data_IF_971555830269
#
_entry.id   IF_971555830269
#
_cell.length_a   1.000
_cell.length_b   1.000
_cell.length_c   1.000
_cell.angle_alpha   90.00
_cell.angle_beta   90.00
_cell.angle_gamma   90.00
#
_symmetry.space_group_name_H-M   'P 1'
#
loop_
_entity.id
_entity.type
_entity.pdbx_description
1 polymer ?
#
# COMPACT_ATOMS: atom_id res chain seq x y z
N UNK A 1 -30.52 -16.61 20.61
CA UNK A 1 -29.94 -16.14 21.22
C UNK A 1 -29.53 -15.05 20.83
N UNK A 2 -29.27 -13.85 21.76
CA UNK A 2 -29.61 -12.31 20.85
C UNK A 2 -28.55 -11.78 20.32
N UNK A 3 -28.22 -12.51 18.95
CA UNK A 3 -26.79 -12.21 18.29
C UNK A 3 -27.03 -10.76 17.16
N UNK A 4 -28.21 -11.03 16.49
CA UNK A 4 -28.40 -9.92 15.87
C UNK A 4 -28.72 -8.88 16.67
N UNK A 5 -29.23 -8.31 17.39
CA UNK A 5 -28.89 -7.30 18.19
C UNK A 5 -27.97 -6.79 18.98
N UNK A 6 -26.77 -7.30 18.87
CA UNK A 6 -25.15 -7.36 19.60
C UNK A 6 -24.52 -7.50 18.57
N UNK A 7 -24.60 -8.21 18.46
CA UNK A 7 -23.04 -8.32 16.69
C UNK A 7 -23.92 -7.66 15.55
N UNK A 8 -24.71 -8.01 14.88
CA UNK A 8 -25.18 -7.14 13.72
C UNK A 8 -25.41 -5.95 13.60
N UNK A 9 -25.87 -5.30 14.93
CA UNK A 9 -26.18 -4.16 14.89
C UNK A 9 -24.63 -3.44 15.23
N UNK A 10 -23.69 -3.65 15.69
CA UNK A 10 -22.36 -3.22 15.71
C UNK A 10 -21.41 -3.88 14.78
N UNK A 11 -21.94 -4.50 14.24
CA UNK A 11 -20.94 -4.75 12.98
C UNK A 11 -21.27 -3.79 11.67
N UNK A 12 -22.80 -3.52 11.62
CA UNK A 12 -23.23 -2.69 10.37
C UNK A 12 -22.85 -1.05 10.89
N UNK A 13 -23.29 -0.69 11.82
CA UNK A 13 -22.96 0.75 12.80
C UNK A 13 -21.26 0.98 12.49
N UNK A 14 -20.26 0.13 12.80
CA UNK A 14 -18.93 0.15 12.66
C UNK A 14 -18.55 -0.06 11.07
N UNK A 15 -18.92 -1.12 10.42
CA UNK A 15 -19.03 -0.65 9.21
C UNK A 15 -18.92 0.54 8.06
N UNK A 16 -19.94 0.96 8.86
CA UNK A 16 -20.73 2.30 8.08
C UNK A 16 -19.72 3.73 8.64
N UNK A 17 -19.17 3.25 9.73
CA UNK A 17 -18.55 4.48 10.18
C UNK A 17 -17.09 4.75 9.86
N UNK A 18 -16.27 3.07 9.49
CA UNK A 18 -15.25 3.04 8.71
C UNK A 18 -15.03 3.22 7.38
N UNK A 19 -16.21 3.08 6.79
CA UNK A 19 -16.45 3.53 5.46
C UNK A 19 -16.48 4.84 5.32
N UNK A 20 -16.87 5.52 6.02
CA UNK A 20 -16.66 7.36 6.43
C UNK A 20 -15.64 7.44 6.41
N UNK A 21 -14.96 7.25 7.58
CA UNK A 21 -13.57 7.52 7.37
C UNK A 21 -12.72 7.42 6.57
N UNK A 22 -13.02 6.29 5.50
CA UNK A 22 -12.16 6.32 4.30
C UNK A 22 -12.10 7.29 3.20
N UNK A 23 -13.44 7.63 3.33
CA UNK A 23 -14.01 8.37 1.91
C UNK A 23 -13.83 10.09 2.31
N UNK A 24 -13.78 10.65 3.96
CA UNK A 24 -13.36 11.58 4.03
C UNK A 24 -11.68 11.57 4.15
N UNK A 25 -11.19 10.64 4.41
CA UNK A 25 -9.44 10.90 4.08
C UNK A 25 -8.94 11.00 3.08
N UNK A 26 -9.96 10.44 2.07
CA UNK A 26 -9.64 10.35 0.39
C UNK A 26 -9.78 11.55 0.55
N UNK A 27 -10.89 12.20 0.79
CA UNK A 27 -11.52 13.73 0.17
C UNK A 27 -10.65 14.92 0.22
N UNK A 28 -10.22 14.30 1.67
CA UNK A 28 -9.37 15.88 2.39
C UNK A 28 -7.91 15.44 1.99
N UNK A 29 -7.33 14.72 1.48
CA UNK A 29 -6.72 14.14 0.91
C UNK A 29 -6.17 14.66 -0.58
N UNK A 30 -7.14 14.48 -1.72
CA UNK A 30 -7.28 14.69 -2.57
C UNK A 30 -7.55 16.51 -2.65
N UNK A 31 -8.66 16.87 -1.94
CA UNK A 31 -7.65 18.71 -1.72
C UNK A 31 -6.41 18.79 -1.31
N UNK A 32 -5.75 18.46 -0.80
CA UNK A 32 -4.54 18.27 -0.34
C UNK A 32 -3.32 18.07 -1.49
N UNK A 33 -4.10 17.44 -2.94
CA UNK A 33 -3.31 17.15 -4.14
C UNK A 33 -2.48 16.12 -3.64
N UNK A 34 -2.82 14.85 -2.20
CA UNK A 34 -1.55 13.96 -2.11
C UNK A 34 -2.24 13.08 -3.10
N UNK A 35 -1.70 12.14 -3.39
CA UNK A 35 -1.43 10.66 -4.11
C UNK A 35 -2.29 9.74 -3.42
N UNK A 36 -2.91 8.92 -3.87
CA UNK A 36 -4.29 7.80 -3.51
C UNK A 36 -3.38 6.74 -2.57
N UNK A 37 -2.65 6.04 -3.07
CA UNK A 37 -1.30 5.20 -2.12
C UNK A 37 -1.03 6.04 -1.01
N UNK A 38 -0.43 6.79 -1.17
CA UNK A 38 0.00 7.46 0.28
C UNK A 38 -0.85 7.52 1.52
N UNK A 39 -2.44 7.70 1.08
CA UNK A 39 -3.18 7.68 2.26
C UNK A 39 -3.70 6.25 2.37
N UNK A 40 -3.02 5.07 2.37
CA UNK A 40 -3.21 3.74 2.58
C UNK A 40 -2.88 3.31 3.91
N UNK A 41 -1.90 4.19 4.57
CA UNK A 41 -1.09 3.99 6.11
C UNK A 41 -2.35 4.82 6.94
N UNK A 42 -2.48 6.33 6.42
CA UNK A 42 -3.78 7.06 7.26
C UNK A 42 -4.87 6.37 7.51
N UNK A 43 -5.22 5.67 6.20
CA UNK A 43 -6.50 5.11 6.82
C UNK A 43 -6.61 3.76 7.43
N UNK A 44 -5.72 3.14 7.39
CA UNK A 44 -4.98 1.67 8.12
C UNK A 44 -5.04 2.10 9.81
N UNK A 45 -4.07 3.09 10.09
CA UNK A 45 -3.76 3.46 11.10
C UNK A 45 -4.85 3.90 12.14
N UNK A 46 -5.65 5.07 11.05
CA UNK A 46 -7.19 5.48 11.42
C UNK A 46 -7.85 4.01 12.34
N UNK A 47 -8.56 2.97 10.85
CA UNK A 47 -9.08 1.72 11.49
C UNK A 47 -8.69 1.18 12.91
N UNK A 48 -7.00 0.81 12.64
CA UNK A 48 -6.63 0.40 14.01
C UNK A 48 -6.41 0.93 15.25
N UNK A 49 -6.53 2.34 14.95
CA UNK A 49 -6.79 2.93 16.27
C UNK A 49 -8.77 3.14 16.79
N UNK A 50 -9.53 3.07 16.08
CA UNK A 50 -10.71 2.75 16.22
C UNK A 50 -11.27 1.05 16.64
N UNK A 51 -10.41 0.30 16.17
CA UNK A 51 -10.31 -1.17 16.86
C UNK A 51 -9.71 -0.96 18.68
N UNK A 52 -8.66 -0.56 18.71
CA UNK A 52 -8.17 -0.59 19.81
C UNK A 52 -9.34 0.12 20.87
N UNK A 53 -9.77 1.34 20.47
CA UNK A 53 -10.44 2.29 21.27
C UNK A 53 -11.94 1.49 21.48
N UNK A 54 -12.34 0.86 20.56
CA UNK A 54 -13.84 -0.11 20.69
C UNK A 54 -13.67 -1.00 20.93
N UNK A 55 -12.98 -1.70 20.90
CA UNK A 55 -13.22 -3.20 21.26
C UNK A 55 -11.79 -4.22 22.12
N UNK A 56 -12.13 -4.75 23.55
CA UNK A 56 -10.88 -5.63 23.62
C UNK A 56 -10.65 -6.70 23.16
N UNK A 57 -10.77 -7.17 21.98
CA UNK A 57 -10.59 -8.41 20.80
C UNK A 57 -9.20 -8.26 20.96
N UNK A 58 -8.48 -7.34 20.73
CA UNK A 58 -6.65 -7.73 20.62
C UNK A 58 -6.04 -7.60 21.79
N UNK A 59 -6.85 -6.87 22.88
CA UNK A 59 -6.25 -6.92 24.09
C UNK A 59 -5.93 -7.60 25.16
N UNK A 60 -7.13 -8.79 24.64
CA UNK A 60 -6.92 -10.20 25.19
C UNK A 60 -6.68 -11.58 24.38
N UNK A 61 -5.21 -11.85 24.23
CA UNK A 61 -5.52 -13.61 23.82
C UNK A 61 -6.49 -14.49 23.43
N UNK A 62 -7.52 -14.88 24.76
CA UNK A 62 -8.50 -15.30 25.02
C UNK A 62 -9.62 -14.90 23.73
N UNK A 63 -10.05 -13.56 23.94
CA UNK A 63 -10.54 -13.24 22.85
C UNK A 63 -10.35 -13.19 21.47
N UNK A 64 -9.26 -12.82 20.84
CA UNK A 64 -8.33 -12.98 19.86
C UNK A 64 -8.56 -14.44 19.23
N UNK A 65 -8.59 -15.29 20.01
CA UNK A 65 -8.06 -17.06 19.80
C UNK A 65 -10.13 -17.12 19.62
N UNK A 66 -10.86 -16.27 20.26
CA UNK A 66 -12.27 -16.54 19.55
C UNK A 66 -12.17 -15.86 17.90
N UNK A 67 -11.95 -15.17 17.61
CA UNK A 67 -12.03 -14.30 16.71
C UNK A 67 -11.60 -15.30 15.48
N UNK A 68 -10.66 -15.89 15.45
CA UNK A 68 -9.62 -17.47 14.40
C UNK A 68 -10.64 -18.34 14.77
N UNK A 69 -11.00 -18.71 15.59
CA UNK A 69 -12.21 -19.91 15.39
C UNK A 69 -13.34 -19.75 14.49
N UNK A 70 -13.92 -18.23 14.97
CA UNK A 70 -14.75 -18.04 13.85
C UNK A 70 -14.14 -18.06 12.37
N UNK A 71 -13.19 -17.28 12.12
CA UNK A 71 -12.77 -16.78 10.54
C UNK A 71 -12.71 -18.95 10.16
N UNK A 72 -11.73 -19.46 10.82
CA UNK A 72 -11.54 -20.73 10.25
C UNK A 72 -13.36 -21.67 10.49
N UNK A 73 -14.36 -21.35 11.13
CA UNK A 73 -15.64 -21.75 11.07
C UNK A 73 -16.37 -21.47 10.52
N UNK A 74 -15.84 -20.11 9.84
CA UNK A 74 -17.44 -19.25 9.16
C UNK A 74 -18.07 -20.02 7.93
N UNK A 75 -16.93 -20.83 6.95
CA UNK A 75 -17.58 -21.05 6.23
C UNK A 75 -17.62 -22.79 5.57
N UNK A 76 -18.23 -23.30 7.40
CA UNK A 76 -18.86 -24.29 7.66
C UNK A 76 -20.23 -24.54 6.87
N UNK A 77 -21.21 -23.59 6.96
CA UNK A 77 -22.15 -23.20 6.51
C UNK A 77 -22.58 -22.17 5.36
N UNK A 78 -23.18 -22.71 4.77
CA UNK A 78 -23.87 -21.90 3.38
C UNK A 78 -24.74 -21.33 3.56
N UNK A 79 -25.50 -21.25 5.01
CA UNK A 79 -26.47 -20.22 4.71
C UNK A 79 -26.75 -20.02 6.79
N UNK A 80 -26.72 -18.55 6.97
CA UNK A 80 -27.00 -18.25 8.54
C UNK A 80 -25.34 -17.96 9.21
N UNK A 81 -24.57 -18.25 8.33
CA UNK A 81 -23.29 -18.67 8.34
C UNK A 81 -22.40 -18.20 9.60
N UNK A 82 -22.86 -16.89 10.29
CA UNK A 82 -22.42 -15.90 11.27
C UNK A 82 -23.40 -16.47 12.72
N UNK A 83 -24.66 -16.57 12.39
CA UNK A 83 -25.65 -17.45 13.51
C UNK A 83 -25.05 -18.38 14.12
N UNK A 84 -24.85 -19.49 13.71
CA UNK A 84 -24.58 -20.54 13.29
C UNK A 84 -23.06 -21.00 14.09
N UNK A 85 -21.94 -20.33 13.11
CA UNK A 85 -20.38 -20.20 13.53
C UNK A 85 -20.61 -19.78 15.20
N UNK A 86 -21.14 -18.48 15.27
CA UNK A 86 -21.39 -18.59 17.03
C UNK A 86 -21.98 -19.02 17.76
N UNK A 87 -23.29 -19.63 17.59
CA UNK A 87 -23.84 -20.49 18.23
C UNK A 87 -22.72 -22.07 18.63
N UNK A 88 -22.07 -22.55 17.56
CA UNK A 88 -21.92 -24.25 18.04
C UNK A 88 -20.41 -24.14 18.08
N UNK A 89 -19.53 -22.43 18.19
CA UNK A 89 -18.16 -22.86 17.78
C UNK A 89 -18.02 -21.72 19.11
N UNK A 90 -18.82 -20.15 18.51
CA UNK A 90 -17.76 -19.38 19.56
C UNK A 90 -18.50 -19.22 20.83
N UNK A 91 -19.91 -20.16 21.06
CA UNK A 91 -20.19 -19.66 22.44
C UNK A 91 -20.02 -20.90 23.37
N UNK A 92 -19.61 -22.12 23.05
CA UNK A 92 -19.27 -22.69 23.75
C UNK A 92 -17.52 -22.69 23.85
N UNK A 93 -16.94 -22.27 23.26
CA UNK A 93 -15.33 -21.91 23.12
C UNK A 93 -15.40 -20.84 24.67
N UNK A 94 -15.98 -19.71 24.26
CA UNK A 94 -16.30 -18.42 25.22
C UNK A 94 -16.61 -18.80 26.24
N UNK A 95 -17.47 -20.07 27.24
CA UNK A 95 -17.89 -20.69 28.50
C UNK A 95 -16.93 -21.34 28.95
N UNK A 96 -15.57 -21.89 28.04
CA UNK A 96 -14.70 -22.93 28.18
C UNK A 96 -13.56 -21.68 28.99
N UNK A 97 -13.40 -20.02 28.61
CA UNK A 97 -12.70 -19.12 29.22
C UNK A 97 -12.49 -19.10 30.82
N UNK A 98 -11.14 -19.21 30.87
CA UNK A 98 -11.01 -18.64 32.74
C UNK A 98 -11.29 -17.47 32.81
N UNK A 99 -11.91 -17.45 33.88
CA UNK A 99 -12.26 -15.72 34.50
C UNK A 99 -11.05 -15.00 34.53
N UNK A 100 -10.20 -15.34 34.97
CA UNK A 100 -8.88 -14.10 34.96
C UNK A 100 -7.97 -13.59 33.24
N UNK A 101 -8.62 -14.79 32.69
CA UNK A 101 -8.40 -14.14 31.35
C UNK A 101 -9.83 -13.49 30.47
N UNK A 102 -10.07 -13.22 30.97
CA UNK A 102 -11.25 -12.03 30.53
C UNK A 102 -11.21 -10.97 31.15
N UNK A 103 -11.40 -9.62 30.57
CA UNK A 103 -11.83 -8.37 30.91
C UNK A 103 -12.51 -8.82 32.21
N UNK A 104 -12.60 -7.46 33.06
CA UNK A 104 -13.70 -7.45 34.41
C UNK A 104 -15.05 -7.21 34.05
N UNK A 105 -15.55 -8.10 34.76
CA UNK A 105 -17.17 -8.25 34.27
C UNK A 105 -17.95 -8.96 33.25
N UNK A 106 -16.94 -9.45 32.52
CA UNK A 106 -16.90 -9.71 31.01
C UNK A 106 -18.15 -10.59 30.41
N UNK A 107 -19.28 -10.26 29.37
CA UNK A 107 -20.22 -11.54 29.73
C UNK A 107 -19.94 -11.40 27.80
N UNK A 108 -20.80 -12.77 27.73
CA UNK A 108 -20.92 -13.52 26.10
C UNK A 108 -21.34 -11.81 25.42
N UNK A 109 -22.54 -11.02 25.53
CA UNK A 109 -22.89 -10.16 24.92
C UNK A 109 -21.85 -8.98 24.75
N UNK A 110 -21.61 -8.98 26.16
CA UNK A 110 -20.24 -7.89 25.61
C UNK A 110 -18.89 -8.26 24.58
N UNK A 111 -19.13 -9.54 24.84
CA UNK A 111 -17.83 -10.30 23.79
C UNK A 111 -18.30 -9.88 22.55
N UNK A 112 -19.77 -10.27 22.00
CA UNK A 112 -20.49 -10.16 20.97
C UNK A 112 -20.58 -8.20 20.27
N UNK A 113 -20.55 -7.86 21.38
CA UNK A 113 -20.72 -6.14 20.80
C UNK A 113 -19.27 -6.02 20.31
N UNK A 114 -18.38 -6.57 20.76
CA UNK A 114 -16.81 -5.86 20.62
C UNK A 114 -16.40 -6.64 19.65
N UNK A 115 -17.21 -7.81 19.20
CA UNK A 115 -16.63 -8.88 18.09
C UNK A 115 -17.10 -8.09 16.98
N UNK A 116 -18.40 -7.64 17.07
CA UNK A 116 -19.25 -7.23 16.31
C UNK A 116 -18.07 -6.10 15.58
N UNK A 117 -18.07 -5.23 16.49
CA UNK A 117 -16.64 -3.63 16.13
C UNK A 117 -15.65 -4.49 15.70
N UNK A 118 -14.85 -5.25 15.64
CA UNK A 118 -13.68 -5.87 15.52
C UNK A 118 -13.70 -6.16 14.07
N UNK A 119 -14.65 -7.20 13.56
CA UNK A 119 -15.25 -8.02 12.26
C UNK A 119 -15.26 -6.78 11.64
N UNK A 120 -16.25 -5.98 11.76
CA UNK A 120 -16.94 -4.08 11.06
C UNK A 120 -15.90 -3.35 10.55
N UNK A 121 -14.66 -3.31 11.74
CA UNK A 121 -13.84 -2.46 10.83
C UNK A 121 -12.58 -3.58 9.80
N UNK A 122 -12.64 -5.12 10.47
CA UNK A 122 -11.69 -6.17 9.61
C UNK A 122 -12.15 -6.06 7.75
N UNK A 123 -13.46 -6.30 7.76
CA UNK A 123 -14.24 -6.42 6.91
C UNK A 123 -14.14 -5.24 5.94
N UNK A 124 -14.60 -3.92 6.36
CA UNK A 124 -14.56 -2.42 5.70
C UNK A 124 -12.71 -2.24 5.00
N UNK A 125 -11.67 -3.02 5.78
CA UNK A 125 -9.94 -2.88 5.48
C UNK A 125 -10.37 -3.89 4.11
N UNK A 126 -10.42 -4.92 4.33
CA UNK A 126 -10.08 -5.92 3.48
C UNK A 126 -11.11 -5.84 2.37
N UNK A 127 -12.05 -5.30 1.94
CA UNK A 127 -13.20 -5.00 1.46
C UNK A 127 -12.64 -3.61 0.50
N UNK A 128 -12.20 -2.99 1.29
CA UNK A 128 -11.45 -1.43 0.87
C UNK A 128 -10.28 -2.06 -0.31
N UNK A 129 -8.90 -3.07 0.55
CA UNK A 129 -8.05 -3.16 -0.58
C UNK A 129 -8.12 -4.54 -1.49
N UNK A 130 -8.94 -5.09 -1.30
CA UNK A 130 -9.92 -5.87 -2.34
C UNK A 130 -10.08 -5.31 -3.93
N UNK A 131 -10.81 -3.95 -3.32
CA UNK A 131 -10.89 -3.05 -4.81
C UNK A 131 -10.31 -1.56 -4.79
N UNK A 132 -9.14 -1.92 -4.35
CA UNK A 132 -7.85 -0.58 -4.56
C UNK A 132 -8.01 0.49 -5.65
N UNK A 133 -7.57 -0.77 -7.13
CA UNK A 133 -7.99 -0.01 -8.28
C UNK A 133 -9.00 0.93 -8.38
N UNK A 134 -10.36 0.23 -8.31
CA UNK A 134 -11.89 0.98 -8.36
C UNK A 134 -11.60 2.31 -7.59
N UNK A 135 -11.63 2.43 -6.43
CA UNK A 135 -11.23 3.50 -5.28
C UNK A 135 -10.20 4.62 -5.73
N UNK A 136 -8.63 3.77 -6.25
CA UNK A 136 -8.04 4.83 -7.16
C UNK A 136 -8.76 5.27 -8.10
N UNK A 137 -8.97 4.72 -9.08
CA UNK A 137 -9.71 5.55 -10.08
C UNK A 137 -10.43 6.74 -9.74
N UNK A 138 -11.66 6.24 -8.78
CA UNK A 138 -12.46 7.19 -8.05
C UNK A 138 -11.70 8.28 -7.72
N UNK A 139 -11.11 8.20 -6.54
CA UNK A 139 -10.12 9.12 -6.33
C UNK A 139 -9.71 10.12 -7.46
N UNK A 140 -8.92 9.39 -8.73
CA UNK A 140 -7.99 10.29 -9.46
C UNK A 140 -9.41 10.84 -10.70
N UNK A 141 -10.99 10.37 -10.49
CA UNK A 141 -11.52 11.01 -11.74
C UNK A 141 -12.53 11.96 -10.65
N UNK A 142 -12.41 11.83 -9.39
CA UNK A 142 -12.96 12.78 -8.27
C UNK A 142 -14.45 12.64 -8.03
N UNK A 143 -14.71 11.09 -7.55
CA UNK A 143 -16.27 10.66 -7.79
C UNK A 143 -16.66 10.58 -6.41
N UNK A 144 -16.26 10.80 -5.31
CA UNK A 144 -16.58 10.51 -4.06
C UNK A 144 -18.10 10.57 -3.85
N UNK A 145 -19.25 10.70 -4.62
CA UNK A 145 -20.51 10.53 -4.49
C UNK A 145 -20.88 9.50 -4.66
N UNK A 146 -20.22 8.38 -5.52
CA UNK A 146 -20.13 7.04 -6.07
C UNK A 146 -19.28 6.22 -5.09
N UNK A 147 -18.92 6.63 -4.03
CA UNK A 147 -18.12 5.96 -3.30
C UNK A 147 -18.68 4.85 -2.25
N UNK A 148 -19.04 3.74 -2.17
CA UNK A 148 -19.39 2.76 -1.23
C UNK A 148 -18.65 1.23 -1.06
N UNK A 149 -18.41 0.94 0.36
CA UNK A 149 -17.31 -0.25 0.29
C UNK A 149 -18.48 -1.70 0.01
N UNK A 150 -18.70 -2.30 -0.62
CA UNK A 150 -19.66 -3.59 -0.81
C UNK A 150 -19.18 -3.94 0.78
N UNK A 151 -20.67 -4.98 1.48
CA UNK A 151 -20.54 -5.47 2.37
C UNK A 151 -19.88 -6.95 2.21
N UNK A 152 -20.68 -7.58 0.71
CA UNK A 152 -20.11 -8.61 1.06
C UNK A 152 -18.65 -8.92 0.29
N UNK A 153 -17.64 -9.69 0.88
CA UNK A 153 -16.37 -9.66 -0.12
C UNK A 153 -16.35 -9.95 -1.70
N UNK A 154 -17.74 -9.13 -2.21
CA UNK A 154 -17.22 -8.51 -3.71
C UNK A 154 -16.56 -8.26 -4.34
N UNK A 155 -15.50 -8.46 -5.52
CA UNK A 155 -14.65 -7.88 -6.11
C UNK A 155 -16.02 -6.94 -7.17
N UNK A 156 -16.00 -5.41 -7.15
CA UNK A 156 -16.46 -5.06 -7.94
C UNK A 156 -16.35 -4.82 -9.45
N UNK A 157 -17.29 -5.61 -9.90
CA UNK A 157 -16.76 -5.32 -11.54
C UNK A 157 -16.91 -4.29 -12.04
N UNK A 158 -15.33 -4.41 -13.20
CA UNK A 158 -15.31 -3.10 -13.91
C UNK A 158 -16.31 -3.02 -14.85
N UNK A 159 -17.32 -2.97 -14.63
CA UNK A 159 -18.72 -2.84 -15.68
C UNK A 159 -19.21 -1.65 -15.96
N UNK A 160 -18.01 -0.43 -15.15
CA UNK A 160 -18.46 0.95 -15.73
C UNK A 160 -17.24 1.55 -15.98
N UNK A 161 -15.93 0.91 -16.35
CA UNK A 161 -15.16 0.88 -16.51
C UNK A 161 -14.05 0.56 -18.19
N UNK A 162 -14.14 1.20 -19.29
CA UNK A 162 -13.88 1.14 -20.50
C UNK A 162 -12.87 -0.17 -21.11
N UNK A 163 -13.29 -0.75 -22.12
CA UNK A 163 -12.70 -1.95 -22.49
C UNK A 163 -10.74 -1.18 -22.95
N UNK A 164 -10.13 -0.65 -22.38
CA UNK A 164 -8.59 -0.51 -22.87
C UNK A 164 -7.90 -0.70 -21.90
N UNK A 165 -8.29 -1.05 -20.38
CA UNK A 165 -7.27 -1.56 -19.59
C UNK A 165 -7.21 -2.79 -19.46
N UNK A 166 -7.66 -3.42 -20.21
CA UNK A 166 -7.98 -4.83 -20.28
C UNK A 166 -6.62 -6.03 -20.81
N UNK A 167 -5.85 -4.74 -21.70
CA UNK A 167 -4.29 -5.77 -21.93
C UNK A 167 -3.58 -5.40 -21.35
N UNK A 168 -3.56 -4.04 -20.33
CA UNK A 168 -2.38 -3.51 -19.57
C UNK A 168 -2.27 -4.37 -18.23
N UNK A 169 -3.56 -5.21 -17.60
CA UNK A 169 -3.45 -5.42 -16.09
C UNK A 169 -3.46 -6.74 -16.23
N UNK A 170 -3.24 -7.34 -17.08
CA UNK A 170 -2.85 -8.92 -17.47
C UNK A 170 -1.31 -9.26 -16.85
N UNK A 171 -0.46 -8.07 -17.62
CA UNK A 171 0.77 -8.18 -17.25
C UNK A 171 1.10 -7.39 -15.92
N UNK A 172 0.57 -6.88 -15.24
CA UNK A 172 0.56 -6.09 -13.54
C UNK A 172 0.16 -7.08 -13.06
N UNK A 173 -0.74 -7.57 -13.22
CA UNK A 173 -1.04 -8.81 -11.46
C UNK A 173 0.13 -10.18 -11.44
N UNK A 174 0.64 -10.49 -12.58
CA UNK A 174 1.08 -11.64 -13.01
C UNK A 174 2.80 -11.13 -12.39
N UNK A 175 3.23 -10.01 -12.01
CA UNK A 175 4.54 -9.05 -11.55
C UNK A 175 4.43 -9.32 -9.96
N UNK A 176 3.00 -8.80 -9.32
CA UNK A 176 3.06 -8.39 -8.20
C UNK A 176 2.69 -9.96 -7.44
N UNK A 177 2.55 -11.15 -7.86
CA UNK A 177 2.53 -12.26 -7.59
C UNK A 177 3.46 -12.86 -7.42
N UNK A 178 4.91 -12.45 -7.35
CA UNK A 178 6.14 -13.25 -7.03
C UNK A 178 6.99 -12.46 -6.33
N UNK A 179 7.47 -13.71 -5.18
CA UNK A 179 8.32 -13.71 -3.61
C UNK A 179 9.92 -13.22 -4.23
N UNK A 180 9.93 -12.22 -5.40
CA UNK A 180 11.11 -12.05 -5.62
C UNK A 180 11.71 -10.68 -5.01
N UNK A 181 12.20 -10.40 -3.61
CA UNK A 181 12.73 -9.67 -2.93
C UNK A 181 14.11 -8.94 -3.59
N UNK A 182 14.09 -8.68 -4.60
CA UNK A 182 15.49 -8.51 -5.70
C UNK A 182 15.15 -7.23 -6.61
N UNK A 183 15.79 -6.11 -6.56
CA UNK A 183 15.13 -5.16 -7.56
C UNK A 183 15.76 -5.70 -9.47
N UNK A 184 14.78 -5.33 -9.93
CA UNK A 184 15.17 -5.89 -11.40
C UNK A 184 16.34 -5.05 -12.26
N UNK A 185 16.37 -5.64 -13.36
CA UNK A 185 17.05 -4.98 -13.88
C UNK A 185 17.06 -3.95 -14.07
N UNK A 186 15.95 -3.40 -14.90
CA UNK A 186 15.82 -1.98 -15.18
C UNK A 186 15.49 -1.24 -13.92
N UNK A 187 15.03 -1.45 -13.06
CA UNK A 187 15.29 -0.57 -11.33
C UNK A 187 16.65 -0.80 -10.96
N UNK A 188 17.69 -1.53 -11.17
CA UNK A 188 18.88 -1.69 -10.82
C UNK A 188 19.86 -0.06 -11.97
N UNK A 189 19.40 -0.35 -12.94
CA UNK A 189 19.95 0.20 -13.99
C UNK A 189 19.75 1.87 -13.83
N UNK A 190 18.19 1.63 -13.38
CA UNK A 190 17.87 3.34 -12.93
C UNK A 190 18.49 3.82 -12.03
N UNK A 191 18.72 3.52 -11.09
CA UNK A 191 18.86 3.48 -9.57
C UNK A 191 20.15 4.00 -9.92
N UNK A 192 21.30 3.33 -10.79
CA UNK A 192 22.47 3.37 -11.23
C UNK A 192 22.84 5.08 -11.88
N UNK A 193 22.11 5.41 -12.68
CA UNK A 193 21.46 6.35 -13.41
C UNK A 193 21.63 7.62 -12.79
N UNK A 194 20.72 7.73 -11.72
CA UNK A 194 20.24 8.61 -10.80
C UNK A 194 21.53 8.91 -9.90
N UNK A 195 22.57 8.08 -9.47
CA UNK A 195 23.18 8.01 -8.84
C UNK A 195 24.53 8.84 -9.72
N UNK A 196 24.99 8.20 -10.34
CA UNK A 196 25.74 8.88 -11.76
C UNK A 196 25.27 10.36 -11.64
N UNK A 197 24.71 11.08 -11.96
CA UNK A 197 24.24 12.45 -12.07
C UNK A 197 23.78 12.85 -10.64
N UNK A 198 23.62 12.47 -9.54
CA UNK A 198 23.96 13.08 -8.12
C UNK A 198 25.73 13.27 -8.40
N UNK A 199 26.39 12.83 -8.78
CA UNK A 199 27.95 12.36 -8.43
C UNK A 199 28.27 13.49 -9.02
N UNK A 200 28.01 13.70 -10.48
CA UNK A 200 28.01 14.33 -11.33
C UNK A 200 27.85 16.23 -11.25
N UNK A 201 27.03 15.88 -10.47
CA UNK A 201 26.27 17.16 -10.67
C UNK A 201 27.43 17.92 -9.47
N UNK A 202 28.15 17.44 -8.35
CA UNK A 202 29.07 18.20 -7.92
C UNK A 202 30.20 18.38 -7.91
N UNK A 203 30.82 17.83 -9.37
CA UNK A 203 31.74 18.32 -10.01
C UNK A 203 31.00 19.89 -10.82
N UNK A 204 29.47 19.87 -10.93
CA UNK A 204 29.71 21.28 -11.56
C UNK A 204 29.71 22.50 -10.18
N UNK A 205 28.96 22.17 -9.52
CA UNK A 205 29.03 22.89 -8.41
C UNK A 205 29.97 23.36 -7.24
N UNK A 206 31.58 23.48 -7.97
CA UNK A 206 32.97 23.52 -7.54
C UNK A 206 32.75 24.69 -8.12
N UNK A 207 32.56 25.95 -9.30
CA UNK A 207 32.40 26.97 -9.74
C UNK A 207 31.58 28.24 -9.82
N UNK A 208 30.42 28.25 -8.89
CA UNK A 208 29.74 29.02 -8.44
C UNK A 208 29.66 29.66 -7.16
N UNK A 209 30.03 30.75 -6.40
CA UNK A 209 30.58 31.01 -5.13
C UNK A 209 29.45 30.56 -3.87
N UNK A 210 30.23 30.33 -2.94
CA UNK A 210 29.91 30.72 -1.68
C UNK A 210 28.07 30.26 -1.54
N UNK A 211 27.25 29.60 -1.11
CA UNK A 211 26.73 29.43 -0.12
C UNK A 211 27.21 28.19 0.41
N UNK A 212 26.85 27.81 1.91
CA UNK A 212 26.46 26.38 2.36
C UNK A 212 25.74 25.51 2.05
N UNK A 213 25.93 24.64 0.97
CA UNK A 213 25.54 23.64 0.22
C UNK A 213 25.60 21.98 1.00
N UNK A 214 24.72 21.20 1.37
CA UNK A 214 24.91 20.00 1.91
C UNK A 214 26.30 19.43 0.84
N UNK A 215 27.28 19.25 1.88
CA UNK A 215 28.51 18.19 1.02
C UNK A 215 27.90 16.79 0.73
N UNK A 216 27.78 16.67 -0.29
CA UNK A 216 27.15 15.24 0.22
C UNK A 216 27.91 14.34 -0.83
N UNK A 217 29.36 14.15 0.04
CA UNK A 217 30.12 13.02 -0.42
C UNK A 217 29.74 11.80 -0.10
N UNK A 218 29.23 10.97 -0.95
CA UNK A 218 28.85 9.57 -1.38
C UNK A 218 30.35 9.03 -1.34
N UNK A 219 31.12 8.28 -0.17
CA UNK A 219 32.21 7.20 -0.03
C UNK A 219 32.14 6.53 -1.41
N UNK A 220 33.27 6.54 -2.29
CA UNK A 220 33.57 5.59 -2.95
C UNK A 220 33.52 3.85 -2.57
N UNK A 221 33.74 3.91 -1.39
CA UNK A 221 33.00 2.53 -1.28
C UNK A 221 31.76 2.22 -0.86
N UNK A 222 30.93 2.88 -0.76
CA UNK A 222 29.53 3.18 -0.91
C UNK A 222 28.79 2.40 -2.56
N UNK A 223 29.22 3.69 -3.47
CA UNK A 223 29.52 3.19 -4.83
C UNK A 223 30.37 1.88 -5.11
N UNK A 224 31.33 1.33 -4.87
CA UNK A 224 31.59 0.10 -5.10
C UNK A 224 30.39 -1.01 -4.53
N UNK A 225 29.80 -0.75 -3.23
CA UNK A 225 28.74 -1.51 -2.57
C UNK A 225 27.51 -1.71 -3.53
N UNK A 226 27.35 -0.33 -4.04
CA UNK A 226 26.63 -0.58 -4.54
C UNK A 226 26.77 -1.31 -6.28
N UNK A 227 27.74 -1.25 -6.84
CA UNK A 227 28.34 -2.00 -7.93
C UNK A 227 27.92 -3.57 -7.34
N UNK A 228 28.45 -3.83 -6.33
CA UNK A 228 27.96 -5.28 -5.86
C UNK A 228 26.87 -5.82 -5.51
N UNK A 229 25.99 -4.83 -5.64
CA UNK A 229 24.11 -5.23 -5.61
C UNK A 229 23.97 -5.32 -6.92
N UNK A 230 24.59 -4.40 -7.76
CA UNK A 230 23.61 -4.36 -8.94
C UNK A 230 24.78 -5.12 -9.87
N UNK A 231 24.52 -6.45 -9.77
CA UNK A 231 25.39 -7.70 -10.50
C UNK A 231 24.91 -7.11 -12.41
N UNK A 232 26.14 -6.29 -12.81
CA UNK A 232 25.98 -6.25 -14.30
C UNK A 232 26.82 -6.97 -14.83
N UNK A 233 26.38 -8.67 -14.77
CA UNK A 233 26.99 -9.62 -15.56
C UNK A 233 26.20 -9.35 -17.09
N UNK A 234 26.31 -8.33 -17.75
CA UNK A 234 25.65 -8.07 -18.73
C UNK A 234 27.13 -7.53 -19.46
N UNK A 235 27.77 -9.00 -19.94
CA UNK A 235 28.33 -8.85 -21.13
C UNK A 235 28.02 -8.02 -22.59
N UNK A 236 26.47 -8.01 -23.01
CA UNK A 236 26.18 -7.07 -23.86
C UNK A 236 26.35 -5.95 -23.69
N UNK A 237 26.73 -5.21 -22.97
CA UNK A 237 27.11 -3.53 -22.90
C UNK A 237 28.12 -3.48 -24.09
N UNK A 238 29.01 -4.45 -24.19
CA UNK A 238 30.64 -4.36 -25.00
C UNK A 238 30.43 -4.82 -26.61
N UNK A 239 29.05 -5.38 -26.69
CA UNK A 239 28.56 -5.98 -27.94
C UNK A 239 28.34 -5.05 -29.09
N UNK A 240 28.52 -5.31 -30.04
CA UNK A 240 27.66 -4.90 -31.03
C UNK A 240 26.18 -4.85 -31.26
N UNK A 241 25.56 -3.10 -31.50
CA UNK A 241 24.38 -3.05 -30.86
C UNK A 241 24.15 -3.18 -29.63
N UNK A 242 24.69 -2.92 -28.60
CA UNK A 242 24.68 -2.17 -27.45
C UNK A 242 23.87 -1.31 -27.22
N UNK A 243 24.02 -0.15 -28.33
CA UNK A 243 22.79 0.90 -28.22
C UNK A 243 21.69 0.62 -27.89
N UNK A 244 21.20 -0.93 -28.62
CA UNK A 244 19.52 -1.12 -28.21
C UNK A 244 19.42 -1.49 -26.94
N UNK A 245 20.09 -2.09 -26.09
CA UNK A 245 19.70 -2.44 -24.80
C UNK A 245 19.03 -1.87 -23.85
N UNK A 246 18.18 -2.23 -23.67
CA UNK A 246 17.04 -1.16 -22.51
C UNK A 246 17.72 -0.71 -21.49
N UNK A 247 19.20 -2.12 -20.76
CA UNK A 247 19.72 -0.91 -19.70
C UNK A 247 20.51 0.30 -20.17
N UNK A 248 21.34 0.13 -21.85
CA UNK A 248 21.48 1.52 -22.56
C UNK A 248 21.25 2.12 -22.40
N UNK A 249 19.65 2.18 -22.69
CA UNK A 249 18.50 2.76 -22.77
C UNK A 249 18.09 3.91 -21.79
N UNK A 250 18.10 2.75 -20.53
CA UNK A 250 17.92 3.64 -19.25
C UNK A 250 19.28 4.33 -19.25
N UNK A 251 20.10 3.76 -18.86
CA UNK A 251 21.44 4.43 -18.44
C UNK A 251 21.53 5.83 -19.10
N UNK A 252 21.34 6.24 -20.67
CA UNK A 252 21.56 7.17 -21.34
C UNK A 252 20.74 8.16 -21.38
N UNK A 253 19.05 8.09 -21.01
CA UNK A 253 18.00 8.69 -21.20
C UNK A 253 17.38 8.84 -20.46
N UNK A 254 17.75 7.95 -18.65
CA UNK A 254 17.10 8.34 -18.06
C UNK A 254 15.71 8.09 -17.77
N UNK A 255 14.57 8.47 -16.15
CA UNK A 255 13.12 8.43 -16.43
C UNK A 255 12.67 8.91 -17.89
N UNK A 256 12.79 9.47 -18.70
CA UNK A 256 12.73 9.34 -20.10
C UNK A 256 13.01 8.22 -20.83
N UNK A 257 13.17 7.10 -20.83
CA UNK A 257 13.02 6.18 -21.63
C UNK A 257 11.63 5.32 -21.22
N UNK A 258 10.96 5.37 -19.73
CA UNK A 258 9.86 4.82 -19.87
C UNK A 258 8.49 6.04 -20.57
N UNK A 259 7.79 5.32 -20.93
CA UNK A 259 6.56 6.20 -21.38
C UNK A 259 5.82 7.10 -20.23
N UNK A 260 5.42 8.41 -20.76
CA UNK A 260 5.33 9.06 -19.22
C UNK A 260 4.07 8.76 -18.34
N UNK A 261 3.32 7.72 -18.91
CA UNK A 261 2.36 7.58 -17.64
C UNK A 261 2.84 6.35 -17.02
N UNK A 262 4.10 5.67 -17.07
CA UNK A 262 4.98 4.16 -16.61
C UNK A 262 5.66 4.95 -15.83
N UNK A 263 6.12 6.60 -16.07
CA UNK A 263 7.52 7.58 -15.14
C UNK A 263 6.82 6.98 -13.43
N UNK A 264 5.89 7.53 -13.28
CA UNK A 264 5.30 7.63 -11.78
C UNK A 264 5.18 6.36 -11.25
N UNK A 265 4.81 5.45 -12.18
CA UNK A 265 4.50 3.68 -11.08
C UNK A 265 5.66 3.25 -10.96
N UNK A 266 6.79 3.42 -12.26
CA UNK A 266 8.18 2.86 -11.92
C UNK A 266 8.74 3.57 -11.04
N UNK A 267 9.26 5.07 -10.90
CA UNK A 267 9.73 5.70 -9.38
C UNK A 267 9.04 4.91 -8.36
N UNK A 268 7.49 5.00 -7.95
CA UNK A 268 7.27 4.94 -7.26
C UNK A 268 7.28 3.33 -6.28
N UNK A 269 7.22 2.40 -7.42
CA UNK A 269 7.81 0.75 -7.37
C UNK A 269 9.04 1.07 -6.86
N UNK A 270 10.14 1.82 -6.90
CA UNK A 270 11.57 1.35 -6.92
C UNK A 270 11.50 2.60 -5.15
N UNK A 271 10.61 3.78 -5.09
CA UNK A 271 10.83 4.19 -4.09
C UNK A 271 10.60 3.37 -2.80
N UNK A 272 10.00 2.38 -3.15
CA UNK A 272 8.98 1.15 -1.97
C UNK A 272 10.24 -0.11 -1.99
N UNK A 273 10.59 -0.40 -2.96
CA UNK A 273 11.81 -1.57 -3.14
C UNK A 273 12.97 -1.02 -1.96
N UNK A 274 13.62 -0.01 -2.29
CA UNK A 274 14.76 0.83 -1.64
C UNK A 274 14.73 0.81 -0.19
N UNK A 275 13.20 0.56 0.40
CA UNK A 275 13.33 0.77 1.97
C UNK A 275 13.86 -0.29 2.59
N UNK A 276 14.15 -1.57 1.83
CA UNK A 276 14.76 -2.96 2.63
C UNK A 276 16.04 -2.55 2.39
N UNK A 277 17.03 -2.28 1.65
CA UNK A 277 18.48 -2.63 1.64
C UNK A 277 18.88 -1.70 2.62
N UNK A 278 19.06 -1.41 3.67
CA UNK A 278 19.79 -0.27 4.81
C UNK A 278 20.76 0.36 4.16
N UNK A 279 20.74 1.10 3.29
CA UNK A 279 21.70 1.93 3.12
C UNK A 279 21.36 3.42 3.86
N UNK A 280 22.28 3.42 5.53
CA UNK A 280 21.36 4.63 6.33
C UNK A 280 21.34 5.22 5.71
N UNK A 281 22.66 6.31 4.84
CA UNK A 281 22.47 7.76 4.62
C UNK A 281 22.61 7.94 3.44
N UNK A 282 22.75 7.26 2.25
CA UNK A 282 22.46 7.19 0.81
C UNK A 282 20.96 7.42 0.47
N UNK A 283 20.37 5.95 1.31
CA UNK A 283 18.98 5.70 0.86
C UNK A 283 18.70 7.33 1.26
N UNK A 284 18.59 7.82 1.98
CA UNK A 284 17.76 8.97 2.70
C UNK A 284 17.71 10.38 1.19
N UNK A 285 19.20 10.65 0.66
CA UNK A 285 19.78 11.23 -0.16
C UNK A 285 19.09 10.58 -1.64
N UNK A 286 18.50 9.65 -2.23
CA UNK A 286 18.78 9.03 -3.02
C UNK A 286 17.16 9.21 -3.13
N UNK A 287 16.27 8.97 -1.47
CA UNK A 287 14.95 8.87 -1.75
C UNK A 287 14.48 10.73 -2.29
N UNK A 288 15.37 11.44 -1.55
CA UNK A 288 14.81 13.08 -2.07
C UNK A 288 15.47 13.15 -3.38
N UNK A 289 16.30 12.80 -4.79
CA UNK A 289 16.26 12.94 -5.56
C UNK A 289 15.03 12.40 -6.53
N UNK A 290 14.47 10.94 -5.90
CA UNK A 290 13.70 10.04 -6.71
C UNK A 290 12.18 10.70 -6.37
N UNK A 291 12.06 11.27 -4.93
CA UNK A 291 10.99 12.15 -4.73
C UNK A 291 10.70 13.50 -5.28
N UNK A 292 12.07 14.16 -5.49
CA UNK A 292 11.92 15.71 -6.58
C UNK A 292 11.73 15.60 -8.04
N UNK A 293 12.11 14.18 -8.36
CA UNK A 293 11.80 13.67 -9.81
C UNK A 293 10.32 12.95 -10.25
N UNK A 294 9.54 12.35 -9.37
CA UNK A 294 8.10 12.21 -8.74
C UNK A 294 7.69 13.37 -8.78
N UNK A 295 8.05 14.69 -7.87
CA UNK A 295 7.21 16.17 -8.05
C UNK A 295 7.43 16.65 -9.37
N UNK A 296 8.59 16.56 -10.51
CA UNK A 296 8.79 17.31 -11.50
C UNK A 296 7.84 16.77 -12.54
N UNK A 297 7.89 15.42 -12.75
CA UNK A 297 6.88 14.70 -13.57
C UNK A 297 5.04 14.88 -13.25
N UNK A 298 5.01 14.72 -11.91
CA UNK A 298 3.34 15.73 -11.65
C UNK A 298 2.91 17.06 -11.53
N UNK A 299 4.43 18.17 -11.62
CA UNK A 299 3.92 19.06 -11.88
C UNK A 299 3.72 19.59 -13.56
N UNK A 300 4.38 18.87 -14.46
CA UNK A 300 4.52 18.75 -15.90
C UNK A 300 3.19 18.62 -16.45
N UNK A 301 2.55 17.36 -15.78
CA UNK A 301 1.32 17.15 -16.17
C UNK A 301 0.18 18.20 -15.42
N UNK A 302 0.20 18.63 -14.66
CA UNK A 302 -0.48 19.73 -14.03
C UNK A 302 -0.54 21.15 -15.02
N UNK A 303 0.48 21.55 -16.06
CA UNK A 303 1.15 23.12 -16.41
C UNK A 303 0.32 23.08 -17.63
N UNK A 304 0.16 21.79 -18.51
CA UNK A 304 -0.64 21.60 -19.27
C UNK A 304 -2.32 21.49 -19.78
N UNK A 305 -2.47 21.26 -18.27
CA UNK A 305 -4.12 21.76 -18.21
C UNK A 305 -4.67 22.98 -18.21
N UNK A 306 -4.02 23.90 -18.16
CA UNK A 306 -3.90 25.28 -18.47
C UNK A 306 -3.28 25.92 -19.71
N UNK A 307 -3.56 25.04 -20.58
CA UNK A 307 -2.97 25.93 -22.12
C UNK A 307 -3.71 25.49 -23.08
#
# INVERSE_FOLDING_TARGET
MDYKKHYEYCYNKTFNIGEKIIKETLIKSKAKSLVFYLNLNIINDSQNLLIIKKSNIRLFDSLSNLATIFENKYYDYTENNTELTIQNYIYPAFINIKIDQLPKNYSFEKFLRDFGVYKGIVDVVKNFKNNLDVYNKMYVDNKFNEFKIPKNNTVLNETYIDKESKIQNRKLNAQISGDNKNLNAEEKAFLFHIMCIALADKNKVKSEENNESLNFNLPFTELIRLNTIIDFKDNHCFGKNFGDSTNYKILTKGINHFEKVDRILFLSTLVTNIKEYQLSKTTKYIKTILNNEVNKNIKMKNSKNNT
#
